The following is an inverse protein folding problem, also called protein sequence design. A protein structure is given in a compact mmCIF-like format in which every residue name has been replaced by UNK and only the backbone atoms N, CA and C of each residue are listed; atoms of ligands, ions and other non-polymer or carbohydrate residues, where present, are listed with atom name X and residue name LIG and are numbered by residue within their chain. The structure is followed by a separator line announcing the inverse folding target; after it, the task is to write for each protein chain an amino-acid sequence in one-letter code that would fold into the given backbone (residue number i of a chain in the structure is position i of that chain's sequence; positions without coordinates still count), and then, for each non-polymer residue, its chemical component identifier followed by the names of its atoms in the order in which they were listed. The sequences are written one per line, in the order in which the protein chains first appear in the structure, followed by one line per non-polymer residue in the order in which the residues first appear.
data_IF_260604892780
#
_entry.id   IF_260604892780
#
_cell.length_a   1.000
_cell.length_b   1.000
_cell.length_c   1.000
_cell.angle_alpha   90.00
_cell.angle_beta   90.00
_cell.angle_gamma   90.00
#
_symmetry.space_group_name_H-M   'P 1'
#
loop_
_entity.id
_entity.type
_entity.pdbx_description
1 polymer ?
#
# COMPACT_ATOMS: atom_id res chain seq x y z
N UNK A 1 7.51 2.44 9.63
CA UNK A 1 8.06 2.01 11.08
C UNK A 1 9.05 0.97 10.72
N UNK A 2 9.11 -0.19 10.66
CA UNK A 2 10.19 -1.05 10.71
C UNK A 2 11.17 -0.33 10.02
N UNK A 3 11.62 -0.41 8.22
CA UNK A 3 12.13 0.08 7.42
C UNK A 3 13.01 1.43 7.39
N UNK A 4 11.88 2.37 8.38
CA UNK A 4 12.46 3.59 8.64
C UNK A 4 13.61 3.16 10.23
N UNK A 5 13.05 2.70 10.96
CA UNK A 5 14.35 1.76 12.12
C UNK A 5 15.80 1.25 11.74
N UNK A 6 15.26 0.71 10.77
CA UNK A 6 16.23 -0.39 9.83
C UNK A 6 17.34 0.55 9.30
N UNK A 7 17.17 1.63 8.04
CA UNK A 7 17.84 2.29 7.30
C UNK A 7 18.73 3.24 8.47
N UNK A 8 18.26 3.32 9.58
CA UNK A 8 18.65 4.94 10.58
C UNK A 8 18.84 4.21 12.15
N UNK A 9 20.11 3.38 12.53
CA UNK A 9 19.55 3.11 13.43
C UNK A 9 20.58 3.39 14.98
N UNK A 10 21.62 4.22 13.99
CA UNK A 10 21.65 5.67 15.58
C UNK A 10 22.49 5.18 16.90
N UNK A 11 23.52 3.77 16.47
CA UNK A 11 23.95 2.95 17.38
C UNK A 11 23.32 2.26 18.58
N UNK A 12 22.02 1.74 18.14
CA UNK A 12 21.11 0.17 18.16
C UNK A 12 21.58 -0.58 17.23
N UNK A 13 21.23 -1.76 17.94
CA UNK A 13 21.15 -3.04 16.59
C UNK A 13 19.88 -2.93 15.66
N UNK A 14 20.52 -3.19 14.46
CA UNK A 14 19.12 -2.61 13.13
C UNK A 14 18.37 -2.95 13.72
N UNK A 15 17.95 -4.41 13.82
CA UNK A 15 16.56 -5.56 14.40
C UNK A 15 15.76 -4.86 15.60
N UNK A 16 16.86 -4.28 16.63
CA UNK A 16 15.85 -3.41 17.61
C UNK A 16 15.65 -2.14 17.67
N UNK A 17 16.39 -1.73 16.13
CA UNK A 17 15.91 -0.08 15.90
C UNK A 17 14.30 -0.17 15.20
N UNK A 18 14.83 -1.79 14.04
CA UNK A 18 13.49 -1.32 13.71
C UNK A 18 12.10 -2.48 14.49
N UNK A 19 12.62 -3.11 15.13
CA UNK A 19 11.34 -3.42 16.26
C UNK A 19 10.78 -2.42 16.86
N UNK A 20 11.52 -1.42 17.19
CA UNK A 20 11.22 -0.28 17.94
C UNK A 20 10.00 0.83 16.86
N UNK A 21 10.64 1.44 16.01
CA UNK A 21 10.37 2.07 14.48
C UNK A 21 8.94 1.44 14.20
N UNK A 22 8.57 -0.08 14.27
CA UNK A 22 7.60 -0.48 13.96
C UNK A 22 6.48 -0.47 15.22
N UNK A 23 6.80 -0.33 16.30
CA UNK A 23 5.73 -0.28 17.13
C UNK A 23 6.04 0.69 17.48
N UNK A 24 6.22 2.00 17.20
CA UNK A 24 6.06 3.44 17.45
C UNK A 24 5.08 3.32 16.31
N UNK A 25 5.36 3.11 15.06
CA UNK A 25 4.66 3.46 14.30
C UNK A 25 2.87 2.76 14.72
N UNK A 26 3.03 1.61 15.04
CA UNK A 26 1.64 1.18 15.32
C UNK A 26 0.48 1.86 16.17
N UNK A 27 1.91 2.34 17.47
CA UNK A 27 1.22 2.58 18.85
C UNK A 27 0.56 4.76 18.32
N UNK A 28 1.50 5.02 17.14
CA UNK A 28 1.36 6.98 16.15
C UNK A 28 -0.52 7.08 15.93
N UNK A 29 -0.24 5.32 14.68
CA UNK A 29 -1.88 5.18 14.44
C UNK A 29 -2.83 4.83 14.95
N UNK A 30 -2.29 3.88 15.51
CA UNK A 30 -3.98 3.19 16.54
C UNK A 30 -4.44 3.61 17.56
N UNK A 31 -3.63 4.27 18.34
CA UNK A 31 -3.99 4.66 19.82
C UNK A 31 -4.44 5.91 19.34
N UNK A 32 -4.38 6.76 18.72
CA UNK A 32 -4.98 8.28 18.40
C UNK A 32 -6.29 7.89 17.57
N UNK A 33 -6.43 6.97 16.46
CA UNK A 33 -7.49 6.49 16.04
C UNK A 33 -8.67 6.20 16.87
N UNK A 34 -8.53 4.85 17.80
CA UNK A 34 -9.14 3.82 18.90
C UNK A 34 -9.44 5.09 20.02
N UNK A 35 -8.91 5.91 20.09
CA UNK A 35 -9.14 6.72 21.16
C UNK A 35 -10.13 7.93 20.66
N UNK A 36 -10.17 8.84 19.32
CA UNK A 36 -10.80 9.22 18.54
C UNK A 36 -12.65 8.21 18.52
N UNK A 37 -11.96 7.30 17.79
CA UNK A 37 -13.09 6.37 17.72
C UNK A 37 -14.23 6.28 18.99
N UNK A 38 -13.66 5.63 20.31
CA UNK A 38 -14.16 6.26 21.56
C UNK A 38 -14.66 7.06 21.88
N UNK A 39 -14.26 8.29 21.75
CA UNK A 39 -14.94 9.53 22.31
C UNK A 39 -15.55 9.69 21.31
N UNK A 40 -15.51 9.12 20.41
CA UNK A 40 -16.46 9.61 19.06
C UNK A 40 -17.97 9.13 19.08
N UNK A 41 -17.79 7.63 19.38
CA UNK A 41 -18.83 6.79 19.67
C UNK A 41 -20.24 6.82 20.34
N UNK A 42 -20.27 7.82 21.41
CA UNK A 42 -21.61 8.41 21.74
C UNK A 42 -21.96 9.89 21.24
N UNK A 43 -21.19 10.09 20.44
CA UNK A 43 -22.00 11.31 19.27
C UNK A 43 -21.89 10.52 17.92
N UNK A 44 -21.59 9.77 17.13
CA UNK A 44 -22.03 9.19 15.89
C UNK A 44 -22.94 8.73 16.11
N UNK A 45 -23.28 7.98 16.95
CA UNK A 45 -24.72 7.35 17.30
C UNK A 45 -25.94 7.74 17.04
N UNK A 46 -25.76 9.23 17.75
CA UNK A 46 -26.57 10.12 17.45
C UNK A 46 -26.95 10.90 15.79
N UNK A 47 -26.13 10.76 15.36
CA UNK A 47 -25.40 11.51 14.17
C UNK A 47 -26.07 10.40 13.12
N UNK A 48 -25.99 8.99 13.18
CA UNK A 48 -25.93 7.95 12.29
C UNK A 48 -27.47 7.64 11.49
N UNK A 49 -28.65 8.51 12.07
CA UNK A 49 -29.66 8.47 11.59
C UNK A 49 -29.95 9.36 10.72
N UNK A 50 -29.08 10.13 9.97
CA UNK A 50 -28.96 11.59 8.71
C UNK A 50 -28.46 11.00 7.66
N UNK A 51 -29.10 11.59 6.88
CA UNK A 51 -28.50 10.64 5.06
C UNK A 51 -27.16 11.46 4.54
N UNK A 52 -27.55 12.58 5.25
CA UNK A 52 -26.08 13.33 5.19
C UNK A 52 -24.98 12.93 5.48
N UNK A 53 -24.72 12.16 6.38
CA UNK A 53 -23.86 11.23 7.08
C UNK A 53 -22.84 10.55 6.12
N UNK A 54 -24.06 9.92 5.87
CA UNK A 54 -24.03 8.48 5.01
C UNK A 54 -23.17 8.57 3.57
N UNK A 55 -23.91 9.70 2.69
CA UNK A 55 -23.18 10.49 1.78
C UNK A 55 -21.86 11.30 1.41
N UNK A 56 -21.69 11.77 2.98
CA UNK A 56 -20.33 12.11 2.96
C UNK A 56 -19.29 11.47 3.37
N UNK A 57 -19.93 10.06 4.01
CA UNK A 57 -18.64 8.90 4.50
C UNK A 57 -18.38 8.20 2.87
N UNK A 58 -19.12 8.15 2.24
CA UNK A 58 -19.54 7.82 0.41
C UNK A 58 -18.61 8.06 0.14
N UNK A 59 -18.77 9.88 -0.27
CA UNK A 59 -17.41 10.80 -0.83
C UNK A 59 -16.45 10.81 -0.11
N UNK A 60 -15.91 10.62 1.04
CA UNK A 60 -14.64 10.61 1.76
C UNK A 60 -13.80 8.67 0.89
N UNK A 61 -14.91 7.37 0.72
CA UNK A 61 -14.40 6.69 0.45
C UNK A 61 -14.02 6.87 -1.49
N UNK A 62 -14.67 7.49 -2.27
CA UNK A 62 -14.51 7.97 -3.23
C UNK A 62 -13.10 8.47 -3.34
N UNK A 63 -13.21 9.63 -2.48
CA UNK A 63 -12.13 10.44 -2.47
C UNK A 63 -10.41 9.69 -2.56
N UNK A 64 -10.72 8.43 -1.33
CA UNK A 64 -9.67 7.74 -1.41
C UNK A 64 -9.22 6.76 -2.44
N UNK A 65 -10.39 6.48 -2.97
CA UNK A 65 -10.11 5.28 -4.23
C UNK A 65 -9.19 6.15 -5.43
N UNK A 66 -10.14 7.32 -5.74
CA UNK A 66 -9.38 8.81 -6.76
C UNK A 66 -7.83 8.57 -6.23
N UNK A 67 -7.58 8.87 -5.07
CA UNK A 67 -5.88 9.00 -4.65
C UNK A 67 -5.46 7.65 -4.68
N UNK A 68 -5.35 6.41 -4.36
CA UNK A 68 -5.10 5.57 -4.42
C UNK A 68 -4.82 4.71 -6.19
N UNK A 69 -5.99 5.68 -7.23
CA UNK A 69 -6.15 4.98 -8.57
C UNK A 69 -5.29 5.83 -9.41
N UNK A 70 -5.00 7.32 -8.60
CA UNK A 70 -3.93 8.26 -8.98
C UNK A 70 -2.52 7.92 -9.04
N UNK A 71 -2.03 7.76 -7.78
CA UNK A 71 -0.39 6.73 -7.17
C UNK A 71 -0.55 5.66 -7.99
N UNK A 72 -1.39 4.57 -8.06
CA UNK A 72 -0.99 3.65 -9.33
C UNK A 72 -1.13 4.21 -10.25
N UNK A 73 -1.44 4.66 -11.16
CA UNK A 73 -1.46 5.56 -12.40
C UNK A 73 0.69 5.78 -12.12
N UNK A 74 0.74 6.89 -11.75
CA UNK A 74 1.89 7.60 -11.38
C UNK A 74 2.97 6.56 -11.00
N UNK A 75 2.97 5.62 -10.30
CA UNK A 75 3.78 4.28 -10.13
C UNK A 75 3.95 3.22 -11.56
N UNK A 76 2.71 3.07 -12.39
CA UNK A 76 2.65 2.37 -13.48
C UNK A 76 3.49 3.11 -14.60
N UNK A 77 3.35 4.20 -14.42
CA UNK A 77 4.22 5.17 -15.28
C UNK A 77 5.93 4.81 -15.46
N UNK A 78 5.96 4.97 -14.10
CA UNK A 78 7.53 5.09 -13.60
C UNK A 78 7.82 3.69 -14.01
N UNK A 79 7.52 2.80 -13.75
CA UNK A 79 7.72 1.27 -13.67
C UNK A 79 7.75 0.91 -15.04
N UNK A 80 7.15 1.24 -16.15
CA UNK A 80 6.67 0.88 -17.54
C UNK A 80 8.18 1.58 -18.35
N UNK A 81 8.07 2.95 -18.21
CA UNK A 81 8.61 4.46 -18.70
C UNK A 81 10.27 4.88 -17.57
N UNK A 82 10.54 4.56 -17.31
CA UNK A 82 11.78 4.53 -16.45
C UNK A 82 13.02 5.88 -17.19
N UNK A 83 13.02 6.50 -16.32
CA UNK A 83 13.39 7.45 -16.56
C UNK A 83 15.13 7.11 -17.28
N UNK A 84 15.19 7.63 -18.41
CA UNK A 84 16.61 6.83 -19.02
C UNK A 84 17.11 5.52 -19.61
N UNK A 85 15.97 4.56 -19.43
CA UNK A 85 15.97 3.22 -19.69
C UNK A 85 14.71 3.43 -21.21
N UNK A 86 15.03 2.12 -21.61
CA UNK A 86 14.18 1.54 -22.88
C UNK A 86 12.59 1.19 -22.40
N UNK A 87 11.76 1.22 -22.72
CA UNK A 87 10.49 1.02 -22.83
C UNK A 87 10.58 -1.09 -21.38
N UNK A 88 10.13 -0.90 -20.98
CA UNK A 88 10.04 -2.57 -19.88
C UNK A 88 9.42 -2.74 -20.28
N UNK A 89 9.25 -3.96 -21.35
CA UNK A 89 8.24 -5.14 -21.72
C UNK A 89 7.59 -5.57 -20.90
N UNK A 90 8.87 -6.32 -19.79
CA UNK A 90 8.42 -7.42 -18.95
C UNK A 90 7.63 -7.14 -17.79
N UNK A 91 7.56 -5.64 -17.62
CA UNK A 91 7.08 -5.02 -16.33
C UNK A 91 5.50 -5.10 -16.83
N UNK A 92 5.24 -4.42 -18.51
CA UNK A 92 3.89 -4.58 -18.89
C UNK A 92 3.56 -6.07 -19.24
N UNK A 93 4.04 -6.79 -19.32
CA UNK A 93 3.23 -8.47 -19.55
C UNK A 93 3.00 -9.08 -18.11
N UNK A 94 3.71 -8.88 -17.05
CA UNK A 94 4.01 -8.87 -15.44
C UNK A 94 2.31 -8.28 -15.39
N UNK A 95 2.50 -6.79 -15.14
CA UNK A 95 1.20 -6.00 -14.78
C UNK A 95 -0.01 -6.45 -15.40
N UNK A 96 -0.07 -7.14 -16.65
CA UNK A 96 -1.34 -6.83 -17.88
C UNK A 96 -1.87 -8.76 -17.25
N UNK A 97 -0.81 -9.59 -17.23
CA UNK A 97 -1.05 -10.85 -16.57
C UNK A 97 -1.82 -10.89 -15.32
N UNK A 98 -0.89 -9.84 -14.04
CA UNK A 98 -1.58 -9.76 -13.19
C UNK A 98 -3.07 -8.87 -12.69
N UNK A 99 -3.30 -7.77 -13.74
CA UNK A 99 -4.18 -7.35 -13.92
C UNK A 99 -5.65 -8.27 -14.36
N UNK A 100 -5.14 -9.32 -15.19
CA UNK A 100 -6.28 -10.29 -16.22
C UNK A 100 -6.87 -10.84 -15.07
N UNK A 101 -5.68 -11.59 -14.65
CA UNK A 101 -5.69 -12.90 -12.96
C UNK A 101 -6.78 -12.41 -12.02
N UNK A 102 -6.11 -11.08 -12.01
CA UNK A 102 -7.43 -10.40 -10.74
C UNK A 102 -8.97 -10.46 -11.48
N UNK A 103 -9.05 -9.67 -12.43
CA UNK A 103 -10.22 -9.43 -12.71
C UNK A 103 -11.21 -10.57 -13.05
N UNK A 104 -10.44 -11.32 -13.66
CA UNK A 104 -11.20 -12.81 -14.54
C UNK A 104 -11.10 -13.77 -13.74
N UNK A 105 -9.75 -14.46 -13.03
CA UNK A 105 -10.01 -15.23 -12.02
C UNK A 105 -9.95 -15.21 -10.61
N UNK A 106 -10.10 -14.44 -9.78
CA UNK A 106 -10.38 -13.55 -8.77
C UNK A 106 -9.31 -14.40 -7.84
N UNK A 107 -7.35 -14.05 -8.50
CA UNK A 107 -7.03 -15.03 -7.87
C UNK A 107 -6.62 -13.94 -6.40
N UNK A 108 -5.93 -14.83 -5.03
CA UNK A 108 -5.65 -13.74 -4.13
C UNK A 108 -4.47 -13.12 -4.04
N UNK A 109 -4.74 -11.97 -3.63
CA UNK A 109 -3.43 -10.98 -3.81
C UNK A 109 -1.97 -11.19 -3.26
N UNK A 110 -2.46 -12.14 -2.48
CA UNK A 110 -0.86 -12.71 -1.69
C UNK A 110 0.11 -13.65 -2.69
N UNK A 111 -1.01 -14.51 -3.46
CA UNK A 111 -0.25 -15.12 -4.60
C UNK A 111 0.37 -14.45 -5.98
N UNK A 112 -0.53 -13.15 -6.50
CA UNK A 112 0.41 -12.20 -7.27
C UNK A 112 1.74 -11.48 -6.57
N UNK A 113 1.22 -11.02 -6.06
CA UNK A 113 2.59 -10.57 -5.18
C UNK A 113 3.68 -11.41 -5.30
N UNK A 114 3.20 -12.47 -4.68
CA UNK A 114 4.45 -13.44 -4.40
C UNK A 114 5.13 -13.77 -5.08
N UNK A 115 4.09 -14.28 -6.91
CA UNK A 115 4.57 -14.55 -8.28
C UNK A 115 5.21 -13.89 -8.81
N UNK A 116 4.36 -12.45 -8.61
CA UNK A 116 5.19 -11.22 -9.38
C UNK A 116 6.72 -10.34 -8.81
N UNK A 117 6.47 -10.67 -7.25
CA UNK A 117 8.30 -10.44 -6.55
C UNK A 117 9.27 -11.43 -7.25
N UNK A 118 8.66 -12.56 -7.19
CA UNK A 118 9.40 -13.90 -7.50
C UNK A 118 10.17 -13.75 -9.32
N UNK A 119 9.50 -13.55 -9.91
CA UNK A 119 9.53 -13.39 -11.51
C UNK A 119 10.33 -11.75 -11.39
N UNK A 120 10.06 -11.47 -11.17
CA UNK A 120 11.08 -9.94 -10.94
C UNK A 120 12.35 -10.09 -10.35
N UNK A 121 12.35 -10.60 -9.08
CA UNK A 121 13.92 -11.44 -8.77
C UNK A 121 14.93 -11.86 -9.46
N UNK A 122 14.39 -12.93 -10.45
CA UNK A 122 14.59 -13.74 -11.26
C UNK A 122 15.34 -13.58 -12.71
N UNK A 123 14.24 -12.42 -13.05
CA UNK A 123 14.53 -11.79 -14.34
C UNK A 123 15.61 -10.71 -13.96
N UNK A 124 15.84 -10.12 -13.08
CA UNK A 124 16.49 -9.15 -12.57
C UNK A 124 18.32 -10.09 -12.51
N UNK A 125 18.08 -10.94 -11.59
CA UNK A 125 19.21 -11.74 -11.40
C UNK A 125 19.96 -12.92 -13.02
N UNK A 126 18.94 -12.39 -13.99
CA UNK A 126 19.07 -13.31 -14.80
C UNK A 126 20.08 -12.24 -16.44
N UNK A 127 19.68 -10.91 -15.70
CA UNK A 127 19.88 -9.82 -16.86
C UNK A 127 21.03 -9.22 -16.14
N UNK A 128 21.29 -9.25 -14.99
CA UNK A 128 22.53 -8.78 -14.11
C UNK A 128 23.55 -9.45 -13.55
N UNK A 129 23.75 -10.81 -14.73
CA UNK A 129 25.00 -11.57 -14.55
C UNK A 129 25.89 -11.02 -15.68
#
# INVERSE_FOLDING_TARGET
GFMGGWNVPNGLPPLTAATLGAFISTWTTFVPCFLWVFLGGPHIEQLRGNVHLTTALSAITAAVVGVVMNLAVWFGMHILLPQNEPFNWFAAVVGIVAFLGMWRWKWNIVYVVLCSGLLGFLFRFAIGG
#
